data_IF_321831617821
#
_entry.id   IF_321831617821
#
_cell.length_a   1.000
_cell.length_b   1.000
_cell.length_c   1.000
_cell.angle_alpha   90.00
_cell.angle_beta   90.00
_cell.angle_gamma   90.00
#
_symmetry.space_group_name_H-M   'P 1'
#
loop_
_entity.id
_entity.type
_entity.pdbx_description
1 polymer ?
#
# COMPACT_ATOMS: atom_id res chain seq x y z
N UNK A 1 -22.17 -9.30 13.88
CA UNK A 1 -21.22 -9.20 13.92
C UNK A 1 -20.29 -8.34 13.39
N UNK A 2 -18.94 -7.97 13.78
CA UNK A 2 -18.11 -6.85 12.24
C UNK A 2 -16.71 -7.14 12.87
N UNK A 3 -15.50 -6.78 11.78
CA UNK A 3 -14.33 -7.19 11.86
C UNK A 3 -13.92 -5.60 11.88
N UNK A 4 -12.92 -5.19 12.86
CA UNK A 4 -12.39 -4.06 13.25
C UNK A 4 -10.84 -3.85 13.03
N UNK A 5 -10.52 -2.92 13.10
CA UNK A 5 -8.55 -2.40 13.07
C UNK A 5 -8.74 -2.29 14.28
N UNK A 6 -8.14 -3.40 15.20
CA UNK A 6 -7.59 -2.91 16.71
C UNK A 6 -6.29 -2.06 16.33
N UNK A 7 -5.99 -1.12 16.15
CA UNK A 7 -5.27 0.39 16.86
C UNK A 7 -3.70 -0.11 17.65
N UNK A 8 -4.80 -0.27 18.77
CA UNK A 8 -4.12 -0.20 19.88
C UNK A 8 -3.73 -1.59 20.70
N UNK A 9 -4.14 -2.69 20.17
CA UNK A 9 -3.47 -4.22 20.15
C UNK A 9 -4.16 -4.68 21.44
N UNK A 10 -5.22 -4.06 21.74
CA UNK A 10 -6.29 -4.85 23.13
C UNK A 10 -6.91 -5.67 22.98
N UNK A 11 -7.71 -5.99 21.87
CA UNK A 11 -8.65 -6.98 21.28
C UNK A 11 -9.65 -6.77 21.39
N UNK A 12 -10.30 -5.24 22.34
CA UNK A 12 -11.25 -4.80 21.75
C UNK A 12 -11.84 -3.37 21.49
N UNK A 13 -13.14 -3.38 21.09
CA UNK A 13 -13.13 -1.92 20.68
C UNK A 13 -13.37 -0.79 21.23
N UNK A 14 -12.46 0.12 20.91
CA UNK A 14 -12.61 1.74 22.00
C UNK A 14 -13.51 2.28 20.67
N UNK A 15 -13.87 3.92 21.40
CA UNK A 15 -13.77 4.87 20.67
C UNK A 15 -13.70 5.62 19.41
N UNK A 16 -12.03 5.44 19.86
CA UNK A 16 -10.98 6.13 18.55
C UNK A 16 -10.95 4.67 17.30
N UNK A 17 -11.29 3.46 17.76
CA UNK A 17 -10.86 2.51 16.54
C UNK A 17 -12.61 2.63 15.54
N UNK A 18 -12.54 3.59 14.94
CA UNK A 18 -13.90 3.65 13.89
C UNK A 18 -13.53 2.76 12.19
N UNK A 19 -12.60 2.01 12.29
CA UNK A 19 -12.13 1.64 11.07
C UNK A 19 -12.38 -0.01 10.74
N UNK A 20 -13.39 -0.30 10.11
CA UNK A 20 -13.92 -1.47 9.70
C UNK A 20 -13.37 -1.97 8.63
N UNK A 21 -13.33 -3.33 8.57
CA UNK A 21 -12.76 -4.21 7.51
C UNK A 21 -13.44 -4.89 6.41
N UNK A 22 -13.96 -4.25 5.12
CA UNK A 22 -14.93 -4.78 4.54
C UNK A 22 -14.35 -5.51 3.79
N UNK A 23 -15.25 -6.72 2.98
CA UNK A 23 -14.70 -7.95 1.85
C UNK A 23 -13.96 -9.30 2.32
N UNK A 24 -13.26 -9.02 3.91
CA UNK A 24 -12.79 -10.16 4.52
C UNK A 24 -13.63 -11.73 4.60
N UNK A 25 -13.40 -12.24 4.23
CA UNK A 25 -13.97 -14.07 4.62
C UNK A 25 -13.59 -13.74 6.82
N UNK A 26 -14.75 -14.49 6.95
CA UNK A 26 -15.07 -15.16 8.30
C UNK A 26 -15.80 -16.04 8.50
N UNK A 27 -15.41 -17.12 9.80
CA UNK A 27 -15.85 -18.40 9.76
C UNK A 27 -16.67 -18.68 11.26
N UNK A 28 -17.66 -19.17 11.61
CA UNK A 28 -18.05 -19.68 13.22
C UNK A 28 -18.54 -21.27 12.93
N UNK A 29 -17.90 -21.63 13.68
CA UNK A 29 -18.50 -23.25 13.50
C UNK A 29 -18.79 -23.69 12.10
N UNK A 30 -17.43 -23.94 11.67
CA UNK A 30 -17.85 -24.17 9.75
C UNK A 30 -18.63 -23.58 9.11
N UNK A 31 -19.34 -22.40 9.77
CA UNK A 31 -20.28 -21.59 8.61
C UNK A 31 -19.12 -20.14 8.40
N UNK A 32 -19.28 -20.03 7.04
CA UNK A 32 -18.11 -18.65 6.37
C UNK A 32 -19.36 -17.64 6.22
N UNK A 33 -19.06 -16.71 6.12
CA UNK A 33 -19.26 -15.42 5.09
C UNK A 33 -18.00 -14.53 4.94
N UNK A 34 -18.73 -13.41 4.69
CA UNK A 34 -17.65 -11.95 4.40
C UNK A 34 -18.43 -10.84 4.55
N UNK A 35 -17.31 -10.18 4.92
CA UNK A 35 -17.88 -8.77 5.60
C UNK A 35 -18.27 -7.46 4.55
N UNK A 36 -19.76 -7.04 5.18
CA UNK A 36 -19.79 -6.00 3.90
C UNK A 36 -19.08 -4.98 3.60
N UNK A 37 -19.45 -4.02 3.11
CA UNK A 37 -18.88 -2.52 2.56
C UNK A 37 -18.63 -1.89 4.22
N UNK A 38 -19.89 -2.03 5.32
CA UNK A 38 -19.63 -1.36 6.89
C UNK A 38 -18.87 -2.27 7.67
N UNK A 39 -18.01 -3.36 7.34
CA UNK A 39 -16.80 -4.38 7.95
C UNK A 39 -17.99 -5.77 8.86
N UNK A 40 -19.32 -5.46 8.47
CA UNK A 40 -20.55 -6.06 9.65
C UNK A 40 -20.39 -7.44 9.14
N UNK A 41 -20.76 -8.55 9.13
CA UNK A 41 -21.37 -10.10 9.15
C UNK A 41 -22.63 -10.70 9.99
N UNK A 42 -23.52 -11.62 8.90
CA UNK A 42 -24.42 -11.92 9.39
C UNK A 42 -23.99 -13.39 9.02
N UNK A 43 -24.04 -14.66 9.86
CA UNK A 43 -23.61 -16.42 9.31
C UNK A 43 -25.05 -16.70 10.31
N UNK A 44 -25.34 -17.76 9.52
CA UNK A 44 -27.05 -18.46 9.83
C UNK A 44 -26.51 -20.15 10.16
N UNK A 45 -27.34 -20.54 11.01
CA UNK A 45 -27.24 -22.13 10.86
C UNK A 45 -25.89 -22.40 11.75
N UNK A 46 -25.10 -21.73 12.57
CA UNK A 46 -24.04 -22.09 13.45
C UNK A 46 -24.37 -22.44 14.40
N UNK A 47 -23.39 -23.74 14.65
CA UNK A 47 -24.04 -24.74 15.77
C UNK A 47 -23.89 -24.18 17.16
N UNK A 48 -25.55 -24.27 17.92
CA UNK A 48 -25.18 -24.22 19.86
C UNK A 48 -24.01 -24.39 20.38
N UNK A 49 -23.90 -23.35 21.39
CA UNK A 49 -22.90 -23.74 22.30
C UNK A 49 -21.54 -22.90 21.68
N UNK A 50 -20.35 -23.49 22.87
CA UNK A 50 -19.17 -22.77 22.49
C UNK A 50 -18.18 -23.01 20.95
N UNK A 51 -18.34 -21.84 20.31
CA UNK A 51 -17.37 -21.47 19.06
C UNK A 51 -16.37 -20.55 18.76
N UNK A 52 -15.21 -21.00 17.73
CA UNK A 52 -14.52 -19.86 17.74
C UNK A 52 -14.96 -19.23 16.57
N UNK A 53 -14.94 -17.62 16.24
CA UNK A 53 -15.23 -16.98 15.81
C UNK A 53 -13.70 -16.53 14.73
N UNK A 54 -13.50 -16.42 13.56
CA UNK A 54 -12.01 -15.91 12.97
C UNK A 54 -12.38 -15.11 11.31
N UNK A 55 -11.40 -14.19 11.67
CA UNK A 55 -11.45 -13.83 10.29
C UNK A 55 -10.32 -14.71 9.60
N UNK A 56 -10.42 -14.82 7.90
CA UNK A 56 -9.43 -15.78 7.50
C UNK A 56 -8.77 -14.67 6.76
N UNK A 57 -7.79 -15.59 7.16
CA UNK A 57 -6.16 -14.41 6.85
C UNK A 57 -6.00 -14.69 5.41
N UNK A 58 -6.21 -15.24 4.29
CA UNK A 58 -5.62 -15.18 3.00
C UNK A 58 -6.74 -14.07 2.17
N UNK A 59 -7.44 -13.77 3.15
CA UNK A 59 -8.77 -12.33 2.55
C UNK A 59 -8.72 -11.00 3.29
N UNK A 60 -7.83 -10.77 4.15
CA UNK A 60 -7.14 -9.85 4.99
C UNK A 60 -6.66 -9.22 4.27
N UNK A 61 -6.52 -7.42 4.24
CA UNK A 61 -5.54 -6.50 3.48
C UNK A 61 -4.15 -6.76 3.47
N UNK A 62 -2.97 -6.37 2.90
CA UNK A 62 -2.43 -6.34 2.80
C UNK A 62 -1.46 -6.08 4.05
N UNK A 63 -0.89 -6.99 5.08
CA UNK A 63 0.32 -6.70 6.46
C UNK A 63 -0.92 -7.06 7.60
N UNK A 64 -2.39 -7.20 7.06
CA UNK A 64 -3.19 -7.42 8.31
C UNK A 64 -2.76 -8.92 9.16
N UNK A 65 -3.13 -9.28 10.31
CA UNK A 65 -3.55 -10.53 10.90
C UNK A 65 -4.81 -10.31 11.77
N UNK A 66 -5.01 -11.22 12.15
CA UNK A 66 -6.45 -11.53 13.01
C UNK A 66 -6.43 -12.47 13.90
N UNK A 67 -7.06 -12.11 15.06
CA UNK A 67 -6.95 -12.91 16.07
C UNK A 67 -8.39 -13.46 16.44
N UNK A 68 -9.08 -15.23 16.69
CA UNK A 68 -9.79 -15.58 16.90
C UNK A 68 -10.21 -15.26 17.95
N UNK A 69 -11.82 -15.26 18.44
CA UNK A 69 -12.43 -14.83 19.30
C UNK A 69 -13.69 -16.30 19.74
N UNK A 70 -13.53 -16.31 21.06
CA UNK A 70 -14.55 -17.32 21.37
C UNK A 70 -15.72 -16.70 21.53
N UNK A 71 -16.68 -17.36 21.15
CA UNK A 71 -18.24 -16.95 20.79
C UNK A 71 -19.47 -18.35 21.38
N UNK A 72 -20.19 -17.83 22.20
CA UNK A 72 -21.22 -18.74 22.51
C UNK A 72 -22.35 -18.77 22.26
N UNK A 73 -23.15 -19.47 21.68
CA UNK A 73 -24.29 -19.47 20.11
C UNK A 73 -25.56 -20.33 21.01
N UNK A 74 -26.52 -19.56 20.55
CA UNK A 74 -26.85 -18.01 20.10
C UNK A 74 -26.21 -16.74 20.61
N UNK A 75 -25.32 -16.03 19.97
CA UNK A 75 -24.73 -14.76 20.95
C UNK A 75 -25.77 -13.76 21.12
N UNK A 76 -26.02 -12.89 22.11
CA UNK A 76 -26.46 -12.13 22.86
C UNK A 76 -26.32 -10.38 22.44
N UNK A 77 -25.23 -10.71 21.38
CA UNK A 77 -24.93 -9.09 21.00
C UNK A 77 -23.62 -9.81 20.01
N UNK A 78 -23.20 -8.10 19.20
CA UNK A 78 -22.59 -8.72 18.17
C UNK A 78 -21.23 -8.90 18.44
N UNK A 79 -20.64 -10.24 17.70
CA UNK A 79 -19.40 -10.53 17.63
C UNK A 79 -18.33 -9.33 17.31
N UNK A 80 -17.30 -9.29 18.06
CA UNK A 80 -16.56 -8.22 17.28
C UNK A 80 -15.04 -8.99 17.08
N UNK A 81 -14.37 -9.03 16.05
CA UNK A 81 -13.23 -10.12 15.65
C UNK A 81 -12.21 -8.60 15.41
N UNK A 82 -10.97 -8.39 15.87
CA UNK A 82 -9.82 -7.94 16.02
C UNK A 82 -9.10 -8.45 14.85
N UNK A 83 -8.63 -7.73 13.89
CA UNK A 83 -7.61 -7.49 12.63
C UNK A 83 -6.55 -6.12 13.00
N UNK A 84 -5.63 -6.79 12.80
CA UNK A 84 -4.18 -5.83 13.75
C UNK A 84 -3.29 -5.69 12.36
N UNK A 85 -2.74 -4.43 12.27
CA UNK A 85 -1.16 -4.10 11.60
C UNK A 85 -0.25 -4.07 12.43
N UNK A 86 0.72 -5.21 12.20
CA UNK A 86 1.67 -5.22 13.17
C UNK A 86 2.69 -3.74 12.61
N UNK A 87 2.86 -2.74 12.93
CA UNK A 87 3.94 -1.90 12.94
C UNK A 87 4.52 -1.46 14.47
N UNK A 88 6.05 -0.51 13.99
CA UNK A 88 6.67 -0.11 15.24
C UNK A 88 5.85 0.58 16.09
N UNK A 89 6.22 0.68 17.64
CA UNK A 89 5.75 1.11 18.52
C UNK A 89 5.26 2.71 18.67
N UNK A 90 6.26 3.28 17.51
CA UNK A 90 6.62 4.67 17.44
C UNK A 90 5.31 5.17 16.15
N UNK A 91 5.28 4.25 15.35
CA UNK A 91 4.22 4.60 14.00
C UNK A 91 2.90 4.81 14.34
N UNK A 92 2.23 5.54 13.43
CA UNK A 92 0.88 6.15 13.91
C UNK A 92 0.01 5.24 13.04
N UNK A 93 -0.85 4.37 13.64
CA UNK A 93 -1.82 3.84 12.86
C UNK A 93 -2.68 4.48 11.52
N UNK A 94 -3.23 4.22 10.64
CA UNK A 94 -3.81 4.99 9.15
C UNK A 94 -2.64 6.28 8.81
N UNK A 95 -2.05 6.01 9.37
CA UNK A 95 -0.92 7.26 8.46
C UNK A 95 -0.11 6.57 7.40
N UNK A 96 -0.39 7.43 6.43
CA UNK A 96 -0.03 6.85 4.99
C UNK A 96 1.17 7.96 4.69
N UNK A 97 2.39 7.42 4.23
CA UNK A 97 3.39 8.47 3.59
C UNK A 97 3.57 8.45 1.87
N UNK A 98 2.87 9.27 1.03
CA UNK A 98 3.11 9.44 -0.31
C UNK A 98 4.13 9.83 -0.82
N UNK A 99 5.26 9.12 -1.11
CA UNK A 99 6.93 9.56 -0.96
C UNK A 99 7.10 8.89 -2.82
N UNK A 100 7.98 10.33 -3.28
CA UNK A 100 7.79 10.47 -4.79
C UNK A 100 8.59 11.62 -5.24
N UNK A 101 8.29 11.92 -6.49
CA UNK A 101 8.98 12.88 -7.23
C UNK A 101 7.64 14.19 -7.72
N UNK A 102 7.90 14.89 -8.69
CA UNK A 102 6.57 15.64 -9.20
C UNK A 102 5.29 14.73 -9.80
N UNK A 103 5.32 13.40 -10.00
CA UNK A 103 3.96 12.11 -10.10
C UNK A 103 3.26 12.48 -8.83
N UNK A 104 4.31 12.69 -7.44
CA UNK A 104 3.75 12.63 -6.33
C UNK A 104 3.34 14.12 -5.47
N UNK A 105 4.01 15.21 -6.26
CA UNK A 105 3.12 16.25 -6.14
C UNK A 105 1.95 16.24 -6.30
N UNK A 106 1.72 15.87 -7.20
CA UNK A 106 0.59 16.06 -8.51
C UNK A 106 0.83 16.66 -9.47
N UNK A 107 1.88 17.26 -10.15
CA UNK A 107 1.90 17.81 -11.43
C UNK A 107 1.63 17.81 -12.32
N UNK A 108 0.46 18.63 -13.15
CA UNK A 108 -0.46 18.20 -14.16
C UNK A 108 -1.90 17.94 -14.10
N UNK A 109 -1.76 17.76 -12.77
CA UNK A 109 -3.59 17.51 -12.33
C UNK A 109 -4.05 18.84 -12.44
N UNK A 110 -5.43 19.37 -12.14
CA UNK A 110 -6.45 20.25 -12.30
C UNK A 110 -6.06 21.28 -11.04
N UNK A 111 -5.83 20.15 -9.70
CA UNK A 111 -5.61 20.82 -8.82
C UNK A 111 -4.77 20.89 -7.72
N UNK A 112 -3.57 20.26 -8.73
CA UNK A 112 -2.17 19.68 -8.13
C UNK A 112 -1.79 19.23 -6.96
N UNK A 113 -3.02 18.44 -6.83
CA UNK A 113 -3.16 17.56 -5.43
C UNK A 113 -2.98 16.11 -6.33
N UNK A 114 -2.44 15.67 -7.43
CA UNK A 114 -2.68 14.63 -8.19
C UNK A 114 -3.72 13.29 -7.06
N UNK A 115 -3.18 11.88 -6.91
CA UNK A 115 -3.47 10.69 -6.64
C UNK A 115 -3.56 10.89 -5.46
N UNK A 116 -3.05 11.92 -4.64
CA UNK A 116 -2.80 11.80 -3.06
C UNK A 116 -4.45 12.29 -1.97
N UNK A 117 -4.75 13.31 -2.46
CA UNK A 117 -6.28 13.96 -1.76
C UNK A 117 -7.24 12.48 -2.17
N UNK A 118 -7.55 11.89 -3.40
CA UNK A 118 -8.43 11.68 -4.25
C UNK A 118 -8.31 9.95 -3.15
N UNK A 119 -6.78 9.30 -3.26
CA UNK A 119 -6.75 8.30 -2.18
C UNK A 119 -7.28 8.16 -1.35
N UNK A 120 -6.32 9.32 -0.19
CA UNK A 120 -7.01 9.89 0.95
C UNK A 120 -8.94 9.76 1.14
N UNK A 121 -9.11 10.26 0.11
CA UNK A 121 -11.11 10.75 0.21
C UNK A 121 -11.68 9.10 0.47
N UNK A 122 -10.84 8.43 -0.43
CA UNK A 122 -11.25 6.88 -0.89
C UNK A 122 -11.41 5.80 0.13
N UNK A 123 -10.01 5.91 0.75
CA UNK A 123 -9.60 5.05 1.80
C UNK A 123 -10.86 5.78 3.26
N UNK A 124 -11.08 6.85 3.46
CA UNK A 124 -11.79 6.77 4.40
C UNK A 124 -13.26 6.56 3.99
N UNK A 125 -13.66 6.84 2.77
CA UNK A 125 -15.20 6.32 2.37
C UNK A 125 -14.74 4.53 2.28
N UNK A 126 -13.62 3.83 2.40
CA UNK A 126 -13.93 2.87 2.38
C UNK A 126 -13.81 2.18 3.69
N UNK A 127 -12.74 2.42 4.82
CA UNK A 127 -12.69 1.89 5.91
C UNK A 127 -12.84 3.14 7.01
N UNK A 128 -13.16 4.02 7.20
CA UNK A 128 -13.63 5.26 7.89
C UNK A 128 -12.69 6.19 8.03
N UNK A 129 -11.23 5.94 8.18
CA UNK A 129 -10.04 6.49 8.67
C UNK A 129 -8.97 6.26 7.56
N UNK A 130 -8.22 7.43 7.43
CA UNK A 130 -6.68 7.60 6.42
C UNK A 130 -6.38 9.23 6.53
N UNK A 131 -5.01 8.99 7.24
CA UNK A 131 -4.14 10.14 7.34
C UNK A 131 -3.12 9.70 6.13
N UNK A 132 -2.73 10.76 4.47
CA UNK A 132 -1.72 10.45 3.72
C UNK A 132 -1.51 11.59 3.56
N UNK A 133 0.01 11.67 4.12
CA UNK A 133 0.59 12.76 4.03
C UNK A 133 1.48 12.88 2.51
N UNK A 134 1.30 14.09 1.79
CA UNK A 134 2.20 14.00 0.49
C UNK A 134 3.02 14.54 1.32
N UNK A 135 4.17 13.50 0.47
CA UNK A 135 5.72 14.07 0.67
C UNK A 135 6.58 14.02 -0.57
N UNK A 136 6.04 14.22 -1.59
CA UNK A 136 6.32 14.19 -3.61
C UNK A 136 7.39 15.64 -3.25
N UNK A 137 8.42 15.41 -4.31
CA UNK A 137 9.67 16.48 -4.31
C UNK A 137 9.66 16.61 -6.28
N UNK A 138 9.35 17.66 -6.63
CA UNK A 138 9.75 17.53 -8.17
C UNK A 138 10.63 17.32 -8.65
N UNK A 139 10.86 16.63 -9.80
CA UNK A 139 12.51 16.48 -10.28
C UNK A 139 13.43 16.42 -9.68
N UNK A 140 13.13 14.97 -8.53
CA UNK A 140 13.93 14.41 -8.07
C UNK A 140 14.17 12.62 -8.18
N UNK A 141 15.57 12.48 -8.23
CA UNK A 141 15.65 11.16 -8.85
C UNK A 141 15.47 9.73 -7.28
N UNK A 142 15.75 8.64 -8.19
CA UNK A 142 15.49 7.92 -6.64
C UNK A 142 16.99 8.00 -5.66
N UNK A 143 17.78 8.48 -6.00
CA UNK A 143 19.11 8.61 -5.24
C UNK A 143 18.96 9.57 -3.93
N UNK A 144 18.40 10.48 -4.45
CA UNK A 144 17.74 11.76 -3.50
C UNK A 144 16.51 11.10 -2.92
N UNK A 145 15.78 10.51 -3.36
CA UNK A 145 14.67 10.01 -2.32
C UNK A 145 15.06 8.84 -1.43
N UNK A 146 15.31 8.31 -2.02
CA UNK A 146 16.57 7.50 -0.80
C UNK A 146 17.32 8.42 0.23
N UNK A 147 17.74 9.32 0.03
CA UNK A 147 18.86 10.03 0.52
C UNK A 147 18.04 10.84 1.83
N UNK A 148 16.18 11.17 1.40
CA UNK A 148 15.59 12.05 2.20
C UNK A 148 14.55 10.78 2.91
N UNK A 149 14.28 9.93 2.46
CA UNK A 149 12.98 9.02 3.28
C UNK A 149 13.72 8.62 4.62
N UNK A 150 15.06 8.67 5.12
CA UNK A 150 14.86 8.65 6.68
C UNK A 150 14.17 9.52 8.31
N UNK A 151 14.60 10.76 7.23
CA UNK A 151 14.35 12.29 7.46
C UNK A 151 12.56 12.01 7.87
N UNK A 152 11.85 11.43 6.55
CA UNK A 152 10.28 11.90 6.36
C UNK A 152 9.47 10.83 7.97
N UNK A 153 10.40 9.64 7.38
CA UNK A 153 9.90 8.46 8.18
C UNK A 153 9.98 8.88 10.13
N UNK A 154 11.12 9.58 10.27
CA UNK A 154 11.37 9.78 11.54
C UNK A 154 10.23 11.15 12.22
N UNK A 155 9.80 11.81 11.24
CA UNK A 155 8.78 13.34 10.73
C UNK A 155 7.06 12.59 11.19
N UNK A 156 7.57 11.66 10.50
CA UNK A 156 5.43 11.39 9.78
C UNK A 156 5.36 10.36 11.09
N UNK A 157 6.41 9.13 11.08
CA UNK A 157 5.96 7.74 11.91
C UNK A 157 4.80 7.20 10.99
N UNK A 158 4.64 6.88 9.54
CA UNK A 158 3.89 6.36 9.14
C UNK A 158 3.51 4.76 9.58
N UNK A 159 2.76 4.44 8.80
CA UNK A 159 2.15 2.63 8.92
C UNK A 159 2.31 1.97 7.92
N UNK A 160 2.65 3.12 6.81
CA UNK A 160 2.44 2.92 4.97
C UNK A 160 3.50 4.03 4.34
N UNK A 161 4.09 3.35 3.54
CA UNK A 161 5.15 4.30 2.50
C UNK A 161 4.65 3.70 1.42
N UNK A 162 4.25 4.28 0.29
CA UNK A 162 3.79 4.31 -1.08
C UNK A 162 5.04 5.41 -1.73
N UNK A 163 6.11 3.98 -1.98
CA UNK A 163 7.38 4.49 -2.83
C UNK A 163 6.97 4.75 -4.40
N UNK A 164 6.92 5.74 -5.30
CA UNK A 164 6.62 6.12 -6.39
C UNK A 164 7.95 7.05 -6.70
N UNK A 165 8.85 6.29 -7.32
CA UNK A 165 10.14 6.63 -7.81
C UNK A 165 11.01 5.79 -9.20
N UNK A 166 11.61 6.74 -9.83
CA UNK A 166 12.12 6.37 -11.15
C UNK A 166 11.93 6.97 -12.12
N UNK A 167 10.86 7.75 -12.32
CA UNK A 167 10.63 8.27 -13.33
C UNK A 167 11.88 9.02 -13.74
N UNK A 168 12.09 9.85 -13.03
CA UNK A 168 12.97 11.09 -13.21
C UNK A 168 14.72 10.42 -13.45
N UNK A 169 15.06 8.70 -13.77
CA UNK A 169 16.26 8.38 -13.46
C UNK A 169 17.07 8.38 -14.83
N UNK A 170 15.98 7.89 -15.59
CA UNK A 170 16.40 8.04 -17.00
C UNK A 170 16.73 9.28 -17.80
N UNK A 171 16.64 10.25 -17.17
CA UNK A 171 17.52 11.30 -17.18
C UNK A 171 19.18 11.69 -17.00
N UNK A 172 19.32 10.80 -16.43
CA UNK A 172 20.85 10.26 -16.07
C UNK A 172 21.31 9.58 -17.08
N UNK A 173 22.16 10.05 -18.29
CA UNK A 173 23.19 9.47 -19.05
C UNK A 173 23.54 8.18 -18.11
N UNK A 174 24.18 7.67 -17.07
CA UNK A 174 24.49 6.51 -16.59
C UNK A 174 23.29 5.44 -16.60
N UNK A 175 22.13 5.53 -16.51
CA UNK A 175 20.79 5.03 -16.74
C UNK A 175 20.25 4.61 -17.64
N UNK A 176 20.85 5.65 -18.94
CA UNK A 176 20.40 5.16 -20.50
C UNK A 176 21.48 4.69 -21.14
N UNK A 177 22.56 4.63 -20.59
CA UNK A 177 23.76 3.89 -21.01
C UNK A 177 24.09 2.31 -20.62
N UNK A 178 24.08 1.73 -19.21
CA UNK A 178 24.11 1.32 -18.25
C UNK A 178 23.13 0.76 -17.52
N UNK A 179 22.09 0.20 -17.89
CA UNK A 179 20.73 -0.72 -17.27
C UNK A 179 21.63 -1.73 -16.66
N UNK A 180 20.99 -1.81 -15.39
CA UNK A 180 19.30 -1.30 -15.04
C UNK A 180 20.33 -0.25 -14.07
N UNK A 181 21.24 0.82 -13.96
CA UNK A 181 21.74 1.27 -13.73
C UNK A 181 21.25 1.48 -11.86
N UNK A 182 21.16 2.40 -10.64
CA UNK A 182 21.37 2.54 -9.60
C UNK A 182 19.43 2.51 -9.49
N UNK A 183 18.29 2.76 -9.91
CA UNK A 183 17.18 2.85 -9.94
C UNK A 183 17.00 1.55 -9.03
N UNK A 184 16.73 -0.02 -9.46
CA UNK A 184 16.37 -0.55 -8.57
C UNK A 184 17.13 -0.48 -7.06
N UNK A 185 18.31 -0.50 -6.90
CA UNK A 185 18.72 -0.52 -5.79
C UNK A 185 18.77 0.19 -4.59
N UNK A 186 18.02 1.66 -5.54
CA UNK A 186 17.74 2.96 -4.27
C UNK A 186 16.37 2.09 -4.00
N UNK A 187 15.33 1.30 -4.97
CA UNK A 187 14.50 1.54 -4.44
C UNK A 187 14.26 0.25 -3.53
N UNK A 188 14.83 -0.74 -3.55
CA UNK A 188 15.48 -1.56 -2.37
C UNK A 188 15.59 -1.02 -1.68
N UNK A 189 16.59 0.00 -0.96
CA UNK A 189 17.16 0.42 -0.26
C UNK A 189 16.05 1.47 1.04
N UNK A 190 15.13 2.08 -0.06
CA UNK A 190 13.93 2.61 0.29
C UNK A 190 12.91 1.49 1.47
N UNK A 191 12.65 0.46 0.29
CA UNK A 191 12.03 -0.82 1.18
C UNK A 191 12.91 -0.95 2.49
N UNK A 192 13.87 -1.58 2.55
CA UNK A 192 14.67 -1.57 3.45
C UNK A 192 14.62 -0.45 4.83
N UNK A 193 14.52 0.57 4.39
CA UNK A 193 14.85 2.12 5.45
C UNK A 193 13.29 1.89 5.87
N UNK A 194 12.52 1.78 5.00
CA UNK A 194 11.15 1.95 5.27
C UNK A 194 10.99 1.05 6.70
N UNK A 195 10.70 -0.37 6.49
CA UNK A 195 10.50 -1.86 6.76
C UNK A 195 11.80 -1.48 8.57
N UNK A 196 12.77 -0.82 8.55
CA UNK A 196 13.78 -0.68 9.36
C UNK A 196 13.19 -0.09 10.51
N UNK A 197 11.64 1.16 10.10
CA UNK A 197 11.27 2.58 10.68
C UNK A 197 9.86 1.31 11.29
N UNK A 198 9.71 0.42 10.79
CA UNK A 198 8.35 -0.37 11.62
C UNK A 198 7.37 0.42 10.85
N UNK A 199 7.54 0.36 9.66
CA UNK A 199 6.57 0.75 8.29
C UNK A 199 6.31 -0.40 7.37
N UNK A 200 5.16 -0.16 6.20
CA UNK A 200 5.05 -1.17 5.39
C UNK A 200 5.50 -0.72 4.51
N UNK A 201 5.82 -1.36 3.05
CA UNK A 201 6.24 -0.69 1.48
C UNK A 201 5.29 -0.66 0.72
N UNK A 202 5.21 0.03 0.00
CA UNK A 202 4.42 -0.38 -1.47
C UNK A 202 4.83 0.81 -2.34
N UNK A 203 5.54 -0.45 -2.93
CA UNK A 203 6.25 0.29 -4.31
C UNK A 203 5.08 0.20 -5.79
N UNK A 204 5.33 1.69 -5.89
CA UNK A 204 4.42 1.83 -7.56
C UNK A 204 5.38 1.20 -8.20
N UNK A 205 4.87 0.60 -9.26
CA UNK A 205 5.66 0.63 -11.06
C UNK A 205 5.86 1.89 -11.34
N UNK A 206 7.03 2.31 -12.37
CA UNK A 206 6.84 3.49 -12.70
C UNK A 206 5.84 3.89 -14.17
N UNK A 207 5.00 4.75 -13.91
CA UNK A 207 4.32 5.37 -15.12
C UNK A 207 5.01 5.24 -16.64
N UNK A 208 4.56 5.10 -17.82
CA UNK A 208 4.67 5.15 -18.98
C UNK A 208 5.00 6.58 -19.30
N UNK A 209 5.90 7.49 -20.05
CA UNK A 209 5.38 8.42 -20.90
C UNK A 209 4.52 8.72 -22.04
N UNK A 210 3.82 10.03 -22.07
CA UNK A 210 3.03 10.06 -23.33
C UNK A 210 4.00 9.89 -24.46
N UNK A 211 3.45 9.27 -25.73
CA UNK A 211 3.96 8.38 -27.16
C UNK A 211 3.33 9.71 -28.02
N UNK A 212 2.77 10.87 -27.70
CA UNK A 212 2.98 11.88 -28.74
C UNK A 212 3.89 12.72 -29.15
N UNK A 213 4.74 12.60 -27.92
CA UNK A 213 5.95 14.21 -27.86
C UNK A 213 7.38 13.04 -28.66
N UNK A 214 6.99 13.05 -29.86
CA UNK A 214 7.98 12.41 -30.61
C UNK A 214 9.64 12.46 -30.69
N UNK A 215 9.54 14.28 -30.21
CA UNK A 215 10.86 14.43 -30.08
C UNK A 215 11.34 14.59 -28.45
N UNK A 216 10.99 13.69 -28.02
CA UNK A 216 11.63 13.22 -26.52
C UNK A 216 11.53 11.68 -26.06
N UNK A 217 11.87 11.12 -27.92
CA UNK A 217 12.43 9.47 -27.64
C UNK A 217 11.39 8.56 -26.54
N UNK A 218 9.83 8.84 -26.47
CA UNK A 218 8.78 8.39 -26.31
C UNK A 218 8.94 6.59 -26.01
N UNK A 219 9.10 6.18 -26.99
CA UNK A 219 9.58 4.66 -27.38
C UNK A 219 10.78 4.00 -26.64
N UNK A 220 12.16 4.83 -26.97
CA UNK A 220 12.98 4.23 -25.57
C UNK A 220 12.95 4.63 -24.93
N UNK A 221 12.08 5.68 -24.11
CA UNK A 221 11.58 5.69 -22.60
C UNK A 221 10.99 4.57 -22.17
N UNK A 222 9.60 4.28 -22.65
CA UNK A 222 8.84 3.52 -22.54
C UNK A 222 9.46 1.43 -22.43
N UNK A 223 10.16 1.25 -23.20
CA UNK A 223 10.66 0.46 -23.22
C UNK A 223 11.97 -0.16 -22.26
N UNK A 224 12.92 1.41 -21.46
CA UNK A 224 13.33 1.44 -20.60
C UNK A 224 12.48 1.03 -18.75
N UNK A 225 11.42 1.92 -19.35
CA UNK A 225 10.35 1.39 -18.23
C UNK A 225 9.82 0.46 -18.34
N UNK A 226 9.43 -0.06 -18.99
CA UNK A 226 8.67 -1.37 -19.29
C UNK A 226 10.08 -2.60 -18.41
N UNK A 227 11.19 -2.36 -18.97
CA UNK A 227 12.31 -3.09 -18.56
C UNK A 227 12.63 -3.04 -17.04
N UNK A 228 12.62 -1.79 -16.54
CA UNK A 228 12.84 -1.36 -14.50
C UNK A 228 12.16 -1.80 -14.07
N UNK A 229 10.27 -1.59 -14.72
CA UNK A 229 9.53 -2.67 -14.06
C UNK A 229 9.34 -3.55 -14.05
N UNK A 230 10.10 -4.61 -14.86
CA UNK A 230 10.10 -6.30 -14.03
C UNK A 230 11.32 -6.17 -13.43
N UNK A 231 12.53 -5.23 -13.30
CA UNK A 231 13.25 -5.73 -12.10
C UNK A 231 12.75 -4.89 -10.69
N UNK A 232 11.85 -3.84 -10.88
CA UNK A 232 10.90 -3.55 -9.62
C UNK A 232 10.20 -4.42 -9.28
N UNK A 233 9.64 -5.39 -9.79
CA UNK A 233 8.64 -6.56 -9.36
C UNK A 233 9.47 -7.96 -8.84
N UNK A 234 10.59 -8.30 -9.35
CA UNK A 234 11.46 -8.66 -9.07
C UNK A 234 12.04 -8.44 -7.42
N UNK A 235 12.25 -7.28 -7.54
CA UNK A 235 12.42 -6.89 -6.41
C UNK A 235 11.79 -6.81 -5.06
N UNK A 236 10.44 -6.06 -5.61
CA UNK A 236 9.55 -6.34 -4.51
C UNK A 236 9.06 -7.41 -4.17
N UNK A 237 9.18 -8.97 -5.11
CA UNK A 237 9.17 -9.64 -4.78
C UNK A 237 9.96 -11.02 -3.98
N UNK A 238 11.57 -10.63 -4.01
CA UNK A 238 12.65 -10.75 -2.95
C UNK A 238 12.65 -10.13 -1.72
N UNK A 239 12.05 -8.74 -1.52
CA UNK A 239 11.77 -7.95 -0.28
C UNK A 239 10.27 -8.43 0.11
N UNK A 240 9.58 -8.83 -0.34
CA UNK A 240 8.16 -9.08 0.16
C UNK A 240 7.19 -7.86 0.57
N UNK A 241 7.58 -6.97 -0.76
CA UNK A 241 6.97 -5.87 -0.22
C UNK A 241 5.71 -5.54 -1.35
N UNK A 242 4.59 -5.31 -1.07
CA UNK A 242 3.78 -5.04 -1.85
C UNK A 242 3.96 -4.12 -3.17
N UNK A 243 3.24 -4.76 -4.11
CA UNK A 243 3.27 -4.08 -5.49
C UNK A 243 2.26 -3.49 -5.98
N UNK A 244 1.89 -1.70 -6.52
CA UNK A 244 1.30 -1.10 -6.93
C UNK A 244 1.05 -1.01 -8.41
N UNK A 245 0.43 -1.80 -9.30
CA UNK A 245 0.74 -1.93 -10.74
C UNK A 245 0.25 -0.62 -11.82
N UNK A 246 0.95 0.03 -11.30
CA UNK A 246 0.45 1.27 -11.79
C UNK A 246 0.75 1.44 -13.30
N UNK A 247 1.92 0.72 -13.91
CA UNK A 247 2.32 0.69 -15.45
C UNK A 247 1.36 -0.57 -15.97
N UNK A 248 1.36 -1.40 -15.67
CA UNK A 248 0.46 -2.41 -16.08
C UNK A 248 -1.15 -1.47 -16.21
N UNK A 249 -1.21 -1.07 -15.17
CA UNK A 249 -2.99 -0.02 -15.29
C UNK A 249 -3.39 0.75 -16.51
N UNK A 250 -2.17 1.50 -16.56
CA UNK A 250 -1.88 2.31 -17.88
C UNK A 250 -2.08 1.88 -18.95
N UNK A 251 -1.16 0.67 -19.06
CA UNK A 251 -1.07 -0.20 -20.80
C UNK A 251 -2.53 -1.03 -20.98
N UNK A 252 -3.39 -1.35 -20.10
CA UNK A 252 -4.72 -1.96 -20.32
C UNK A 252 -5.49 0.06 -20.43
N UNK A 253 -4.91 0.68 -20.86
CA UNK A 253 -6.19 1.34 -21.07
C UNK A 253 -5.82 1.40 -22.69
N UNK A 254 -7.05 1.93 -23.07
CA UNK A 254 -7.43 1.85 -25.19
C UNK A 254 -6.30 2.96 -25.85
N UNK A 255 -6.25 3.94 -25.30
CA UNK A 255 -4.47 4.91 -25.36
C UNK A 255 -4.48 5.75 -24.15
N UNK A 256 -3.07 5.58 -24.33
CA UNK A 256 -2.29 6.81 -23.49
C UNK A 256 -2.07 7.73 -23.72
N UNK A 257 -2.26 8.61 -24.35
CA UNK A 257 -2.31 10.05 -24.48
C UNK A 257 -3.56 10.86 -24.23
N UNK A 258 -4.48 10.61 -23.97
CA UNK A 258 -5.54 11.48 -23.07
C UNK A 258 -5.61 11.05 -21.63
N UNK A 259 -4.18 10.36 -20.95
CA UNK A 259 -4.09 10.53 -19.57
C UNK A 259 -2.69 11.41 -19.27
N UNK A 260 -2.57 11.92 -19.86
CA UNK A 260 -0.99 13.32 -19.67
C UNK A 260 -1.69 14.24 -19.78
N UNK A 261 -0.94 15.15 -19.20
CA UNK A 261 -0.91 16.99 -19.46
C UNK A 261 -0.30 17.37 -20.17
N UNK A 262 0.80 16.43 -19.47
CA UNK A 262 1.95 16.53 -20.96
C UNK A 262 3.24 15.55 -21.09
N UNK A 263 3.97 15.36 -21.23
CA UNK A 263 5.16 14.48 -22.03
C UNK A 263 5.10 13.28 -20.87
N UNK A 264 5.49 13.73 -19.64
CA UNK A 264 5.42 12.59 -18.38
C UNK A 264 4.21 12.58 -16.97
N UNK A 265 3.85 13.92 -16.68
CA UNK A 265 2.91 14.16 -16.05
C UNK A 265 1.15 13.53 -16.28
N UNK A 266 0.76 12.93 -15.38
CA UNK A 266 -0.35 12.31 -15.68
C UNK A 266 -0.88 13.82 -15.25
N UNK A 267 -2.31 13.68 -16.09
CA UNK A 267 -3.71 14.52 -15.85
C UNK A 267 -4.94 13.89 -14.94
N UNK A 268 -5.74 14.46 -14.48
CA UNK A 268 -6.61 14.06 -13.49
C UNK A 268 -7.12 12.60 -14.12
N UNK A 269 -7.01 12.27 -15.30
CA UNK A 269 -7.73 10.47 -15.40
C UNK A 269 -6.57 9.87 -15.29
N UNK A 270 -5.35 9.96 -15.42
CA UNK A 270 -3.95 9.42 -15.77
C UNK A 270 -4.00 9.26 -13.36
N UNK A 271 -3.75 10.27 -12.80
CA UNK A 271 -3.72 10.52 -11.55
C UNK A 271 -5.17 9.02 -10.67
N UNK A 272 -6.13 9.00 -11.76
CA UNK A 272 -6.70 7.81 -11.04
C UNK A 272 -6.74 6.90 -11.09
N UNK A 273 -5.94 6.08 -12.51
CA UNK A 273 -4.88 5.10 -12.69
C UNK A 273 -4.28 4.90 -11.40
N UNK A 274 -3.65 6.37 -11.06
CA UNK A 274 -2.55 5.87 -9.74
C UNK A 274 -2.79 5.41 -8.76
N UNK A 275 -4.08 6.38 -8.04
CA UNK A 275 -5.03 6.27 -6.94
C UNK A 275 -5.49 4.73 -6.59
N UNK A 276 -6.21 4.54 -8.16
CA UNK A 276 -6.57 2.68 -7.71
C UNK A 276 -5.57 2.29 -8.10
N UNK A 277 -4.68 2.01 -8.28
CA UNK A 277 -3.23 0.93 -7.83
C UNK A 277 -3.00 0.97 -6.41
N UNK A 278 -2.71 2.24 -6.08
CA UNK A 278 -1.93 2.23 -4.40
C UNK A 278 -3.39 1.72 -3.63
N UNK A 279 -4.33 2.21 -3.90
CA UNK A 279 -5.74 1.65 -3.40
C UNK A 279 -5.88 0.16 -2.90
N UNK A 280 -6.05 -0.96 -4.46
CA UNK A 280 -5.82 -2.04 -4.53
C UNK A 280 -4.67 -2.60 -3.53
N UNK A 281 -3.37 -2.12 -3.43
CA UNK A 281 -2.59 -2.59 -2.89
C UNK A 281 -2.14 -2.63 -1.48
N UNK A 282 -3.16 -1.30 -1.20
CA UNK A 282 -3.27 -1.59 0.22
C UNK A 282 -4.57 -1.94 1.10
N UNK A 283 -5.59 -2.65 0.10
CA UNK A 283 -6.73 -2.55 0.62
C UNK A 283 -7.10 -4.18 0.27
N UNK A 284 -6.51 -4.83 -1.07
CA UNK A 284 -6.17 -6.32 -1.11
C UNK A 284 -5.14 -7.27 -0.25
N UNK A 285 -5.65 -8.66 -0.30
CA UNK A 285 -4.25 -9.42 0.29
C UNK A 285 -2.77 -9.59 -0.40
N UNK A 286 -1.92 -9.80 0.12
CA UNK A 286 -0.51 -10.20 -0.55
C UNK A 286 -1.41 -11.16 -1.41
N UNK A 287 -0.67 -11.41 -2.85
CA UNK A 287 -0.29 -12.21 -3.28
C UNK A 287 0.33 -13.38 -2.79
N UNK A 288 -0.63 -14.58 -2.81
CA UNK A 288 0.53 -15.97 -2.28
C UNK A 288 0.53 -16.07 -1.07
N UNK A 289 0.16 -15.77 0.00
CA UNK A 289 0.60 -15.81 0.90
C UNK A 289 -0.81 -15.99 2.02
N UNK A 290 -1.10 -16.97 3.02
CA UNK A 290 -0.91 -17.10 4.46
C UNK A 290 0.05 -16.14 4.65
N UNK A 291 -0.19 -14.78 5.27
CA UNK A 291 1.88 -14.29 5.71
C UNK A 291 1.27 -14.39 7.28
N UNK A 292 2.58 -15.46 7.73
CA UNK A 292 2.39 -16.14 9.08
C UNK A 292 3.21 -14.67 9.62
N UNK A 293 3.59 -14.51 11.24
CA UNK A 293 4.26 -13.90 12.02
C UNK A 293 5.91 -13.97 11.47
N UNK A 294 6.02 -15.05 10.94
CA UNK A 294 7.41 -15.63 10.69
C UNK A 294 8.21 -15.13 9.29
N UNK A 295 7.20 -14.20 8.33
CA UNK A 295 7.33 -13.50 6.96
C UNK A 295 7.54 -12.09 7.67
N UNK A 296 7.44 -11.52 8.75
CA UNK A 296 7.74 -10.48 8.97
C UNK A 296 9.20 -10.89 10.01
N UNK A 297 10.42 -9.99 9.15
CA UNK A 297 11.81 -10.29 10.12
C UNK A 297 11.77 -9.88 11.01
N UNK A 298 13.03 -10.09 12.14
CA UNK A 298 13.00 -10.33 13.38
C UNK A 298 12.88 -9.05 13.83
N UNK A 299 13.27 -8.01 13.18
CA UNK A 299 13.19 -6.58 13.19
C UNK A 299 12.28 -5.77 13.26
N UNK A 300 10.71 -6.46 13.33
CA UNK A 300 9.65 -5.53 14.16
C UNK A 300 8.91 -6.33 14.98
N UNK A 301 9.64 -6.92 15.68
CA UNK A 301 9.02 -7.72 16.91
C UNK A 301 10.16 -7.79 18.18
N UNK A 302 10.79 -6.85 18.15
CA UNK A 302 11.69 -6.01 19.10
C UNK A 302 11.34 -5.31 19.53
N UNK A 303 11.28 -4.90 20.94
CA UNK A 303 11.04 -3.28 21.48
C UNK A 303 12.49 -2.87 21.11
N UNK A 304 12.34 -1.46 21.19
CA UNK A 304 13.08 -0.63 20.85
C UNK A 304 14.59 -0.72 22.03
N UNK A 305 15.59 -1.23 22.06
CA UNK A 305 16.64 -1.24 22.72
C UNK A 305 17.67 -2.50 22.91
N UNK A 306 16.88 -3.66 22.48
CA UNK A 306 17.28 -4.58 22.27
C UNK A 306 18.15 -5.26 21.13
N UNK A 307 19.86 -4.59 21.77
CA UNK A 307 20.54 -4.93 20.42
C UNK A 307 21.49 -6.26 20.93
N UNK A 308 21.70 -7.65 20.14
CA UNK A 308 22.38 -8.55 20.66
C UNK A 308 23.99 -7.75 20.91
#
# INVERSE_FOLDING_TARGET
>A
GFLFYDENGNGTTDGAESVRLPSVGVSIGGQTGTTTAGGRFSLASVPNGAQSAQARTETLPAYFTATGVSVTVPATGDVALPARLVIGSRNRPNVYLAFGDSITVGEGSTDEEGYVDDLEAQMRTFWGKADIVNAGQSATRSDAGRSRLPGELGRHRPAYVLILYGTNDYNDPACRSAFPCFTVEMLRDMVQDTRSAGAHPIVGTIPPVNPQYADRNPTERNDWVRRMNDLVRQMAAQERAQVAEIHGDFMRQASLPPLFADFLHPNDAGYQIIQQAFFRAITQPLPGAAATFADLGPTLLLPPGARP
#
